data_IF_413450764181
#
_entry.id   IF_413450764181
#
_cell.length_a   1.000
_cell.length_b   1.000
_cell.length_c   1.000
_cell.angle_alpha   90.00
_cell.angle_beta   90.00
_cell.angle_gamma   90.00
#
_symmetry.space_group_name_H-M   'P 1'
#
loop_
_entity.id
_entity.type
_entity.pdbx_description
1 polymer ?
#
# COMPACT_ATOMS: atom_id res chain seq x y z
N UNK A 1 -25.90 9.42 6.05
CA UNK A 1 -25.03 10.20 5.17
C UNK A 1 -24.60 10.55 4.22
N UNK A 2 -24.74 11.19 2.82
CA UNK A 2 -24.85 10.62 1.62
C UNK A 2 -23.00 10.63 1.00
N UNK A 3 -22.42 10.03 1.06
CA UNK A 3 -20.76 10.36 0.68
C UNK A 3 -20.85 10.56 -0.83
N UNK A 4 -20.25 11.71 -0.91
CA UNK A 4 -19.85 12.39 -2.48
C UNK A 4 -19.21 11.50 -3.40
N UNK A 5 -18.32 10.34 -3.21
CA UNK A 5 -17.55 9.34 -3.40
C UNK A 5 -17.95 8.16 -3.66
N UNK A 6 -17.95 7.28 -4.66
CA UNK A 6 -18.28 5.96 -4.88
C UNK A 6 -16.85 4.79 -5.09
N UNK A 7 -15.85 5.58 -5.50
CA UNK A 7 -14.45 4.92 -5.62
C UNK A 7 -13.09 5.79 -5.51
N UNK A 8 -12.65 5.27 -4.10
CA UNK A 8 -11.43 5.93 -3.74
C UNK A 8 -10.38 4.62 -3.79
N UNK A 9 -9.08 5.89 -3.76
CA UNK A 9 -7.92 4.86 -3.35
C UNK A 9 -7.26 5.70 -1.79
N UNK A 10 -6.58 4.81 -1.10
CA UNK A 10 -6.05 5.43 0.14
C UNK A 10 -4.66 4.94 0.03
N UNK A 11 -3.75 5.45 0.05
CA UNK A 11 -2.18 5.01 0.47
C UNK A 11 -2.34 5.47 2.23
N UNK A 12 -1.43 4.52 2.43
CA UNK A 12 -0.79 4.40 3.47
C UNK A 12 0.87 4.26 3.92
N UNK A 13 1.09 5.47 4.25
CA UNK A 13 2.93 5.86 4.60
C UNK A 13 3.15 4.54 5.37
N UNK A 14 4.64 3.82 5.31
CA UNK A 14 5.33 3.08 5.92
C UNK A 14 5.21 3.54 7.79
N UNK A 15 5.87 5.05 7.81
CA UNK A 15 5.65 5.66 9.27
C UNK A 15 4.20 5.79 10.02
N UNK A 16 3.21 5.70 9.15
CA UNK A 16 1.72 5.41 9.54
C UNK A 16 1.91 3.87 10.15
N UNK A 17 1.78 2.98 9.75
CA UNK A 17 1.74 1.51 9.80
C UNK A 17 3.11 1.03 10.61
N UNK A 18 4.15 1.84 11.39
CA UNK A 18 5.26 1.11 11.82
C UNK A 18 5.52 2.07 13.15
N UNK A 19 6.14 1.61 14.43
CA UNK A 19 6.21 2.21 15.17
C UNK A 19 7.80 2.57 14.76
N UNK A 20 8.56 3.37 16.33
CA UNK A 20 9.91 3.51 16.51
C UNK A 20 11.23 2.52 16.08
N UNK A 21 10.72 0.99 16.28
CA UNK A 21 11.52 0.04 16.33
C UNK A 21 11.03 -0.96 14.80
N UNK A 22 10.51 -0.59 14.51
CA UNK A 22 10.04 -0.74 12.52
C UNK A 22 8.85 -2.09 12.89
N UNK A 23 8.44 -1.91 14.23
CA UNK A 23 7.24 -3.14 14.23
C UNK A 23 5.99 -2.66 13.67
N UNK A 24 5.18 -3.72 13.06
CA UNK A 24 3.60 -3.73 12.85
C UNK A 24 2.80 -2.35 14.11
N UNK A 25 2.69 -1.54 13.69
CA UNK A 25 1.29 -0.62 14.58
C UNK A 25 0.00 -1.05 14.71
N UNK A 26 -0.27 -2.25 15.46
CA UNK A 26 -1.73 -3.41 15.11
C UNK A 26 -2.59 -2.16 15.44
N UNK A 27 -2.38 -0.95 16.72
CA UNK A 27 -3.91 -0.18 16.65
C UNK A 27 -4.29 0.84 15.95
N UNK A 28 -3.09 1.22 15.63
CA UNK A 28 -3.10 2.44 14.37
C UNK A 28 -3.59 1.62 12.96
N UNK A 29 -2.94 0.19 12.38
CA UNK A 29 -3.74 -0.61 11.34
C UNK A 29 -5.21 -0.78 11.89
N UNK A 30 -5.10 -1.21 13.13
CA UNK A 30 -6.46 -1.90 13.68
C UNK A 30 -7.95 -0.51 12.81
N UNK A 31 -7.59 0.81 13.68
CA UNK A 31 -8.01 2.47 13.87
C UNK A 31 -8.62 2.31 12.19
N UNK A 32 -7.26 1.78 10.96
CA UNK A 32 -7.25 2.52 9.93
C UNK A 32 -8.48 1.60 9.44
N UNK A 33 -8.48 0.38 9.17
CA UNK A 33 -9.36 -0.72 8.95
C UNK A 33 -10.39 -0.60 9.39
N UNK A 34 -10.76 -0.28 10.59
CA UNK A 34 -12.25 0.16 11.22
C UNK A 34 -13.14 1.24 9.93
N UNK A 35 -12.08 2.44 10.27
CA UNK A 35 -13.10 3.61 9.04
C UNK A 35 -13.22 2.86 7.66
N UNK A 36 -12.18 1.99 6.92
CA UNK A 36 -12.31 1.51 5.74
C UNK A 36 -13.41 0.62 5.76
N UNK A 37 -13.62 -0.14 6.78
CA UNK A 37 -14.54 -0.52 6.63
C UNK A 37 -15.90 -0.58 6.94
N UNK A 38 -15.98 0.83 7.16
CA UNK A 38 -17.14 1.71 7.16
C UNK A 38 -17.55 2.11 5.78
N UNK A 39 -16.58 2.78 5.54
CA UNK A 39 -16.52 2.92 3.91
C UNK A 39 -17.23 1.95 2.91
N UNK A 40 -16.61 0.39 3.30
CA UNK A 40 -16.87 -0.51 2.66
C UNK A 40 -18.36 -0.96 2.76
N UNK A 41 -19.15 -0.32 3.81
CA UNK A 41 -20.37 -0.94 4.63
C UNK A 41 -20.90 0.12 3.97
N UNK A 42 -20.67 1.47 3.36
CA UNK A 42 -21.29 2.43 2.75
C UNK A 42 -21.86 1.91 1.40
N UNK A 43 -21.39 0.89 0.84
CA UNK A 43 -21.18 0.87 -0.12
C UNK A 43 -19.93 2.02 -1.24
N UNK A 44 -18.83 1.91 -0.45
CA UNK A 44 -17.54 2.95 -1.52
C UNK A 44 -16.88 1.69 -1.87
N UNK A 45 -16.33 1.33 -3.53
CA UNK A 45 -15.23 0.74 -3.40
C UNK A 45 -13.71 1.52 -2.79
N UNK A 46 -13.45 0.43 -2.26
CA UNK A 46 -11.72 1.61 -1.93
C UNK A 46 -10.96 0.16 -2.49
N UNK A 47 -9.66 1.04 -2.59
CA UNK A 47 -8.32 0.01 -2.72
C UNK A 47 -7.92 0.78 -2.21
N UNK A 48 -6.76 0.07 -1.25
CA UNK A 48 -5.81 0.48 -0.23
C UNK A 48 -4.52 0.16 -0.75
N UNK A 49 -3.29 1.58 -0.81
CA UNK A 49 -1.98 0.87 -1.32
C UNK A 49 -1.32 1.24 0.37
N UNK A 50 -0.40 0.37 0.07
CA UNK A 50 0.06 0.13 1.41
C UNK A 50 1.78 0.07 1.61
N UNK A 51 2.11 0.62 2.52
CA UNK A 51 3.75 0.39 2.47
C UNK A 51 4.23 -0.32 4.06
N UNK A 52 5.10 0.05 4.33
CA UNK A 52 5.22 -1.12 5.66
C UNK A 52 5.93 -2.71 5.66
N UNK A 53 6.49 -3.00 4.49
CA UNK A 53 7.05 -4.50 4.39
C UNK A 53 8.35 -4.32 4.29
N UNK A 54 9.31 -3.41 3.93
CA UNK A 54 10.43 -3.44 4.55
C UNK A 54 10.83 -3.16 5.89
N UNK A 55 9.95 -2.18 6.41
CA UNK A 55 10.23 -2.22 7.59
C UNK A 55 9.59 -3.37 8.77
N UNK A 56 8.52 -3.79 8.42
CA UNK A 56 8.12 -5.55 9.15
C UNK A 56 9.33 -6.33 9.20
N UNK A 57 9.84 -6.29 7.76
CA UNK A 57 10.70 -7.86 7.81
C UNK A 57 11.97 -7.24 8.36
N UNK A 58 12.36 -5.90 8.28
CA UNK A 58 13.72 -5.88 9.09
C UNK A 58 13.42 -6.25 10.62
N UNK A 59 12.14 -5.54 11.28
CA UNK A 59 11.99 -6.08 12.88
C UNK A 59 12.21 -7.38 13.09
N UNK A 60 11.86 -8.77 12.04
CA UNK A 60 11.67 -9.69 12.20
C UNK A 60 12.97 -10.36 11.91
N UNK A 61 13.62 -10.01 11.15
CA UNK A 61 15.27 -10.74 10.76
C UNK A 61 16.09 -10.44 10.93
N UNK A 62 17.19 -10.92 11.65
CA UNK A 62 18.42 -9.81 11.31
C UNK A 62 19.58 -10.50 10.48
N UNK A 63 20.31 -9.94 9.14
CA UNK A 63 21.00 -10.88 8.58
C UNK A 63 22.36 -11.19 9.11
N UNK A 64 22.71 -12.68 8.70
CA UNK A 64 23.80 -13.01 9.63
C UNK A 64 25.51 -12.44 8.73
N UNK A 65 25.52 -11.51 7.26
CA UNK A 65 26.32 -10.70 7.01
C UNK A 65 25.51 -9.68 6.71
N UNK A 66 26.58 -8.70 6.38
CA UNK A 66 26.26 -7.31 5.55
C UNK A 66 25.94 -7.79 4.53
N UNK A 67 24.55 -6.82 4.31
CA UNK A 67 23.72 -6.92 2.75
C UNK A 67 24.06 -5.26 2.21
N UNK A 68 24.21 -5.65 0.80
CA UNK A 68 23.99 -4.42 0.25
C UNK A 68 22.62 -3.98 0.21
N UNK A 69 22.16 -2.53 0.03
CA UNK A 69 20.76 -1.69 0.06
C UNK A 69 19.55 -2.63 -0.86
N UNK A 70 20.12 -3.50 -1.88
CA UNK A 70 19.08 -4.25 -3.23
C UNK A 70 19.17 -5.36 -2.46
N UNK A 71 20.05 -6.00 -1.53
CA UNK A 71 19.91 -7.94 -1.29
C UNK A 71 18.82 -7.10 0.55
N UNK A 72 18.83 -5.91 0.68
CA UNK A 72 18.51 -5.47 1.98
C UNK A 72 17.01 -5.73 1.90
N UNK A 73 16.44 -4.93 0.27
CA UNK A 73 15.07 -4.70 0.55
C UNK A 73 14.67 -5.27 0.28
N UNK A 74 15.06 -6.55 -0.60
CA UNK A 74 14.36 -7.28 -1.28
C UNK A 74 14.11 -8.60 -0.19
N UNK A 75 15.37 -8.82 0.47
CA UNK A 75 15.26 -9.91 1.72
C UNK A 75 14.00 -9.07 2.54
N UNK A 76 14.29 -8.12 3.33
CA UNK A 76 13.06 -7.29 4.42
C UNK A 76 11.63 -7.50 3.50
N UNK A 77 11.53 -7.13 2.62
CA UNK A 77 10.36 -7.00 1.81
C UNK A 77 9.73 -8.32 1.71
N UNK A 78 10.80 -9.47 1.19
CA UNK A 78 9.75 -10.58 1.06
C UNK A 78 9.23 -11.33 2.25
N UNK A 79 10.02 -11.48 3.41
CA UNK A 79 9.60 -11.66 5.03
C UNK A 79 8.57 -10.44 5.62
N UNK A 80 8.61 -9.29 5.24
CA UNK A 80 7.81 -8.40 5.74
C UNK A 80 6.36 -7.97 4.92
N UNK A 81 6.39 -8.09 3.78
CA UNK A 81 5.34 -8.38 2.93
C UNK A 81 4.14 -9.35 3.39
N UNK A 82 4.79 -10.68 3.55
CA UNK A 82 3.61 -12.12 4.43
C UNK A 82 2.83 -11.29 5.36
N UNK A 83 3.64 -11.20 6.46
CA UNK A 83 3.45 -10.37 7.68
C UNK A 83 2.42 -9.08 6.98
N UNK A 84 3.06 -8.16 6.89
CA UNK A 84 1.79 -7.21 6.33
C UNK A 84 0.35 -7.75 5.83
N UNK A 85 0.67 -8.52 4.63
CA UNK A 85 -0.74 -8.68 4.28
C UNK A 85 -1.65 -9.60 4.84
N UNK A 86 -0.93 -10.50 5.76
CA UNK A 86 -1.34 -11.39 6.80
C UNK A 86 -2.21 -10.85 8.24
N UNK A 87 -1.67 -9.53 8.36
CA UNK A 87 -2.39 -8.72 9.60
C UNK A 87 -3.49 -7.80 8.70
N UNK A 88 -3.53 -7.13 7.71
CA UNK A 88 -4.57 -7.25 7.01
C UNK A 88 -5.62 -7.90 7.18
N UNK A 89 -5.36 -9.31 6.43
CA UNK A 89 -6.63 -10.27 6.39
C UNK A 89 -7.25 -10.49 8.02
N UNK A 90 -6.52 -10.78 8.69
CA UNK A 90 -6.79 -10.47 10.22
C UNK A 90 -8.00 -9.57 10.65
N UNK A 91 -7.55 -8.13 10.24
CA UNK A 91 -7.65 -7.21 11.01
C UNK A 91 -9.35 -7.54 10.01
N UNK A 92 -9.42 -7.24 8.57
CA UNK A 92 -10.52 -7.40 7.68
C UNK A 92 -11.20 -8.05 7.78
N UNK A 93 -10.82 -9.69 8.25
CA UNK A 93 -11.95 -10.81 8.30
C UNK A 93 -12.63 -10.97 9.67
N UNK A 94 -12.46 -9.72 10.82
CA UNK A 94 -13.22 -9.10 11.88
C UNK A 94 -14.55 -8.39 11.36
N UNK A 95 -14.36 -7.35 9.78
CA UNK A 95 -15.35 -7.33 9.75
C UNK A 95 -16.27 -7.82 8.57
N UNK A 96 -15.82 -8.93 8.56
CA UNK A 96 -16.80 -10.12 7.52
C UNK A 96 -16.29 -9.43 5.64
N UNK A 97 -15.13 -8.53 5.63
CA UNK A 97 -14.24 -8.12 4.32
C UNK A 97 -13.54 -9.16 3.92
N UNK A 98 -13.41 -9.55 2.55
CA UNK A 98 -12.52 -10.24 1.81
C UNK A 98 -11.11 -9.05 1.39
N UNK A 99 -9.77 -9.45 1.81
CA UNK A 99 -8.84 -8.77 0.74
C UNK A 99 -8.03 -9.71 -0.07
N UNK A 100 -7.28 -8.82 -0.66
CA UNK A 100 -6.63 -9.77 -2.07
C UNK A 100 -5.16 -8.97 -1.79
N UNK A 101 -4.04 -9.33 -1.86
CA UNK A 101 -2.80 -8.91 -2.24
C UNK A 101 -2.85 -8.60 -3.89
N UNK A 102 -2.37 -7.35 -4.41
CA UNK A 102 -1.72 -6.96 -5.62
C UNK A 102 -0.41 -6.76 -5.33
N UNK A 103 0.84 -7.53 -6.09
CA UNK A 103 1.85 -6.87 -5.96
C UNK A 103 2.19 -6.11 -7.28
N UNK A 104 2.78 -5.14 -7.66
CA UNK A 104 3.31 -4.41 -8.64
C UNK A 104 4.74 -3.62 -8.75
N UNK A 105 4.63 -3.98 -10.36
CA UNK A 105 6.06 -3.03 -10.75
C UNK A 105 5.94 -2.24 -11.31
N UNK A 106 6.69 -0.97 -11.55
CA UNK A 106 6.67 0.03 -12.47
C UNK A 106 6.59 -0.20 -14.01
N UNK A 107 7.18 -1.64 -14.48
CA UNK A 107 7.08 -2.17 -15.78
C UNK A 107 5.47 -1.99 -16.07
N UNK A 108 4.83 -2.77 -15.00
CA UNK A 108 3.40 -3.43 -15.23
C UNK A 108 2.58 -1.86 -15.83
N UNK A 109 2.96 -0.86 -15.66
CA UNK A 109 2.40 0.53 -16.51
C UNK A 109 2.87 1.04 -17.67
N UNK A 110 4.19 0.19 -17.98
CA UNK A 110 4.68 0.62 -19.30
C UNK A 110 4.32 -0.18 -20.57
N UNK A 111 3.75 -1.22 -20.62
CA UNK A 111 3.02 -1.91 -21.57
C UNK A 111 1.33 -2.18 -21.44
N UNK A 112 1.20 -1.66 -22.54
CA UNK A 112 -0.69 -1.98 -22.44
C UNK A 112 -0.91 -3.41 -22.12
N UNK A 113 -0.37 -3.96 -22.38
CA UNK A 113 -0.97 -5.82 -21.98
C UNK A 113 -0.74 -6.04 -20.40
N UNK A 114 -0.21 -5.61 -19.35
CA UNK A 114 0.28 -5.32 -18.68
C UNK A 114 -0.72 -5.04 -18.06
N UNK A 115 -0.77 -3.40 -18.22
CA UNK A 115 -1.70 -2.44 -17.41
C UNK A 115 -3.09 -2.82 -17.40
N UNK A 116 -3.91 -3.63 -18.86
CA UNK A 116 -5.13 -3.47 -18.98
C UNK A 116 -5.13 -4.97 -17.63
N UNK A 117 -4.27 -6.05 -17.59
CA UNK A 117 -4.47 -7.20 -16.75
C UNK A 117 -4.23 -6.66 -15.60
N UNK A 118 -3.30 -5.78 -15.08
CA UNK A 118 -3.22 -5.34 -13.85
C UNK A 118 -4.92 -4.82 -13.24
N UNK A 119 -5.25 -3.79 -14.13
CA UNK A 119 -6.48 -2.83 -14.04
C UNK A 119 -7.74 -3.91 -14.01
N UNK A 120 -7.47 -4.94 -15.06
CA UNK A 120 -9.30 -5.99 -14.95
C UNK A 120 -9.02 -7.03 -13.48
N UNK A 121 -7.50 -7.51 -13.46
CA UNK A 121 -7.53 -7.94 -12.05
C UNK A 121 -8.33 -7.30 -10.67
N UNK A 122 -7.58 -6.00 -10.59
CA UNK A 122 -8.58 -5.19 -9.42
C UNK A 122 -9.85 -4.88 -9.87
N UNK A 123 -10.87 -4.38 -10.83
CA UNK A 123 -11.70 -4.60 -11.43
C UNK A 123 -12.45 -5.75 -10.77
N UNK A 124 -12.09 -7.13 -10.94
CA UNK A 124 -12.68 -8.25 -10.60
C UNK A 124 -13.02 -8.43 -9.28
N UNK A 125 -11.50 -7.95 -8.73
CA UNK A 125 -11.76 -8.29 -7.17
C UNK A 125 -13.08 -7.14 -6.57
N UNK A 126 -13.33 -5.88 -6.59
CA UNK A 126 -13.84 -4.91 -6.97
C UNK A 126 -15.25 -5.38 -6.53
N UNK A 127 -15.58 -5.94 -7.85
CA UNK A 127 -16.73 -6.47 -8.41
C UNK A 127 -17.52 -7.65 -7.35
N UNK A 128 -16.37 -7.91 -6.85
CA UNK A 128 -16.98 -9.54 -6.27
C UNK A 128 -16.80 -9.12 -4.83
N UNK A 129 -16.75 -7.62 -4.43
CA UNK A 129 -16.27 -7.50 -2.83
C UNK A 129 -15.24 -7.73 -2.16
N UNK A 130 -14.15 -7.58 -3.13
CA UNK A 130 -12.70 -7.93 -2.50
C UNK A 130 -11.94 -6.38 -2.37
N UNK A 131 -11.15 -6.31 -1.35
CA UNK A 131 -10.37 -4.85 -1.12
C UNK A 131 -9.46 -5.11 -1.80
N UNK A 132 -8.90 -4.42 -2.88
CA UNK A 132 -7.14 -4.92 -3.30
C UNK A 132 -6.32 -3.80 -2.37
N UNK A 133 -5.10 -4.71 -1.73
CA UNK A 133 -4.38 -4.40 -1.02
C UNK A 133 -3.10 -4.47 -2.24
N UNK A 134 -2.42 -3.02 -2.62
CA UNK A 134 -1.66 -3.29 -3.62
C UNK A 134 0.03 -2.92 -2.54
N UNK A 135 0.47 -3.05 -3.52
CA UNK A 135 1.98 -2.93 -2.87
C UNK A 135 3.07 -2.85 -3.94
N UNK A 136 4.28 -2.28 -3.62
CA UNK A 136 5.38 -2.32 -4.84
C UNK A 136 5.71 -3.87 -4.58
N UNK A 137 6.63 -4.86 -5.53
CA UNK A 137 7.35 -5.98 -5.74
C UNK A 137 8.52 -5.64 -5.10
N UNK A 138 9.00 -5.07 -4.61
CA UNK A 138 10.14 -5.08 -3.71
C UNK A 138 11.33 -6.42 -4.10
N UNK A 139 10.86 -7.55 -4.13
CA UNK A 139 11.09 -8.55 -3.73
C UNK A 139 12.00 -9.00 -5.95
N UNK A 140 11.27 -8.48 -6.66
CA UNK A 140 12.00 -8.42 -7.98
C UNK A 140 12.24 -7.16 -8.36
N UNK A 141 11.70 -6.28 -8.19
CA UNK A 141 12.16 -4.16 -8.65
C UNK A 141 13.72 -4.56 -8.26
N UNK A 142 14.10 -4.08 -9.06
CA UNK A 142 16.15 -3.59 -9.21
C UNK A 142 15.44 -2.37 -9.30
N UNK A 143 16.93 -1.18 -9.11
CA UNK A 143 16.70 0.07 -8.24
C UNK A 143 16.20 0.96 -9.53
N UNK A 144 16.57 0.84 -11.17
CA UNK A 144 15.97 1.69 -11.88
C UNK A 144 14.97 1.53 -12.37
N UNK A 145 14.32 0.24 -12.23
CA UNK A 145 12.35 0.40 -12.51
C UNK A 145 11.63 0.15 -10.89
N UNK A 146 12.20 1.17 -9.66
CA UNK A 146 11.42 0.85 -8.45
C UNK A 146 10.85 2.19 -8.87
N UNK A 147 9.21 2.10 -8.10
CA UNK A 147 8.93 3.66 -7.97
C UNK A 147 10.18 4.32 -6.95
N UNK A 148 9.38 5.94 -6.88
CA UNK A 148 10.23 6.77 -6.57
C UNK A 148 10.13 6.51 -4.72
N UNK A 149 8.07 6.24 -4.24
CA UNK A 149 7.96 5.83 -3.13
C UNK A 149 6.74 5.21 -3.59
N UNK A 150 5.98 5.07 -2.46
CA UNK A 150 4.21 4.55 -2.64
C UNK A 150 3.33 5.91 -3.29
N UNK A 151 3.75 6.99 -3.26
CA UNK A 151 2.94 8.23 -3.53
C UNK A 151 2.91 7.82 -4.84
N UNK A 152 4.34 8.43 -5.93
CA UNK A 152 4.18 7.84 -7.00
C UNK A 152 3.17 6.60 -7.78
N UNK A 153 3.36 5.23 -6.82
CA UNK A 153 2.47 4.31 -7.23
C UNK A 153 0.81 4.35 -6.92
N UNK A 154 0.15 5.00 -6.04
CA UNK A 154 -0.90 5.30 -5.64
C UNK A 154 -1.42 6.42 -6.65
N UNK A 155 -0.60 7.24 -7.23
CA UNK A 155 -0.75 8.36 -8.10
C UNK A 155 -1.53 7.44 -9.38
N UNK A 156 -0.63 6.83 -10.00
CA UNK A 156 -0.52 5.49 -10.94
C UNK A 156 -2.01 4.53 -11.05
N UNK A 157 -2.03 4.12 -9.35
CA UNK A 157 -3.53 3.28 -9.32
C UNK A 157 -4.63 3.36 -9.29
N UNK A 158 -4.20 5.12 -8.48
CA UNK A 158 -5.83 5.98 -8.92
C UNK A 158 -6.20 6.44 -10.16
N UNK A 159 -5.29 6.37 -11.18
CA UNK A 159 -5.57 6.86 -12.48
C UNK A 159 -5.87 5.47 -13.04
N UNK A 160 -5.05 4.80 -13.33
CA UNK A 160 -5.46 3.47 -13.48
C UNK A 160 -7.24 2.91 -12.95
N UNK A 161 -7.21 3.02 -12.26
CA UNK A 161 -8.76 2.60 -11.87
C UNK A 161 -9.72 3.84 -11.93
N UNK A 162 -9.82 5.13 -12.05
CA UNK A 162 -10.20 5.81 -12.29
C UNK A 162 -11.41 6.33 -11.21
N UNK A 163 -10.64 6.53 -9.95
CA UNK A 163 -11.15 6.70 -8.71
C UNK A 163 -10.86 8.15 -8.64
N UNK A 164 -12.43 8.61 -7.95
CA UNK A 164 -12.98 9.45 -7.80
C UNK A 164 -12.11 10.43 -6.96
N UNK A 165 -11.09 10.20 -5.84
CA UNK A 165 -10.47 10.83 -4.38
C UNK A 165 -9.39 9.46 -4.21
N UNK A 166 -7.98 10.23 -4.32
CA UNK A 166 -6.55 9.49 -3.79
C UNK A 166 -6.48 9.85 -2.32
N UNK A 167 -6.62 9.18 -1.24
CA UNK A 167 -6.20 10.20 -0.08
C UNK A 167 -4.68 9.40 0.66
N UNK A 168 -4.02 10.52 1.03
CA UNK A 168 -2.18 9.79 1.11
C UNK A 168 -2.70 10.46 2.90
N UNK A 169 -2.57 9.17 3.46
CA UNK A 169 -1.95 9.23 5.03
C UNK A 169 -0.96 9.16 4.84
N UNK A 170 -0.17 10.07 5.64
CA UNK A 170 1.12 10.57 5.92
C UNK A 170 1.63 11.21 7.20
N UNK A 171 3.01 11.17 7.44
CA UNK A 171 3.40 11.59 8.68
C UNK A 171 4.14 13.46 8.14
N UNK A 172 3.57 13.93 7.47
CA UNK A 172 3.78 15.32 6.74
C UNK A 172 2.52 16.08 6.74
N UNK A 173 2.71 17.54 7.24
CA UNK A 173 1.78 18.42 7.04
C UNK A 173 1.00 18.61 5.85
N UNK A 174 1.27 18.59 4.45
CA UNK A 174 0.92 18.96 3.09
C UNK A 174 2.49 18.82 2.24
N UNK A 175 1.98 19.42 1.33
CA UNK A 175 2.77 19.12 -0.41
C UNK A 175 3.58 20.72 0.23
N UNK A 176 4.92 20.27 0.28
CA UNK A 176 5.57 21.55 0.10
C UNK A 176 6.10 21.96 -1.74
N UNK A 177 6.34 22.90 -1.54
CA UNK A 177 7.64 23.77 -2.99
C UNK A 177 9.02 23.53 -3.29
N UNK A 178 9.44 22.55 -1.31
CA UNK A 178 10.73 22.77 -1.73
C UNK A 178 11.37 21.72 -0.36
N UNK A 179 12.15 21.71 -0.07
CA UNK A 179 12.59 20.96 1.32
C UNK A 179 11.92 21.83 2.87
N UNK A 180 11.20 21.14 3.33
CA UNK A 180 10.76 21.53 4.66
C UNK A 180 11.85 22.14 5.66
N UNK A 181 13.11 21.74 5.66
CA UNK A 181 13.81 22.39 6.60
C UNK A 181 15.18 23.74 6.00
N UNK A 182 14.31 23.75 4.57
CA UNK A 182 14.89 24.98 3.94
C UNK A 182 14.14 26.63 4.36
N UNK A 183 15.39 27.27 5.10
CA UNK A 183 14.38 28.65 5.37
C UNK A 183 13.95 29.46 4.35
N UNK A 184 12.89 29.72 4.05
CA UNK A 184 12.51 30.64 2.80
C UNK A 184 13.00 31.68 2.67
#
# INVERSE_FOLDING_TARGET
>A
MEYQFTKIAVKVGSNVLTRRDGTLDVTRMSALVDQIAELYKAGIEVILVSSGAVASGRSEIKPSKKLDSVDQRQLFSAVGQAKLINRYYELFRDHGIAVGQVLTMKENFSTRRHYLNQRNCMMVMLENGVIPIVNENDTVSVTELMFTDNDELSGMIASMMDVQALIILSNIDGIYDGSPSDPG
#
